data_IF_932932539290
#
_entry.id   IF_932932539290
#
_cell.length_a   1.000
_cell.length_b   1.000
_cell.length_c   1.000
_cell.angle_alpha   90.00
_cell.angle_beta   90.00
_cell.angle_gamma   90.00
#
_symmetry.space_group_name_H-M   'P 1'
#
loop_
_entity.id
_entity.type
_entity.pdbx_description
1 polymer ?
#
# COMPACT_ATOMS: atom_id res chain seq x y z
N UNK A 1 22.37 13.53 25.23
CA UNK A 1 21.29 12.51 24.42
C UNK A 1 19.97 12.76 24.73
N UNK A 2 19.03 13.83 24.62
CA UNK A 2 17.67 14.25 24.95
C UNK A 2 16.68 13.04 23.95
N UNK A 3 16.73 11.83 24.08
CA UNK A 3 15.81 10.79 23.07
C UNK A 3 14.95 9.93 24.04
N UNK A 4 13.71 10.52 23.46
CA UNK A 4 12.21 9.46 24.54
C UNK A 4 11.71 10.88 25.46
N UNK A 5 11.27 11.87 24.81
CA UNK A 5 10.62 12.96 25.74
C UNK A 5 9.18 12.46 25.67
N UNK A 6 8.78 11.33 24.91
CA UNK A 6 7.31 10.69 24.91
C UNK A 6 7.02 9.59 25.62
N UNK A 7 5.78 9.68 26.30
CA UNK A 7 5.39 8.13 26.98
C UNK A 7 4.93 7.46 26.15
N UNK A 8 5.38 5.94 26.40
CA UNK A 8 4.53 4.56 25.45
C UNK A 8 3.76 4.64 25.32
N UNK A 9 2.91 4.63 24.34
CA UNK A 9 1.54 4.23 24.01
C UNK A 9 1.16 2.95 23.27
N UNK A 10 0.14 2.46 23.78
CA UNK A 10 -0.25 1.00 22.88
C UNK A 10 -0.67 1.80 21.50
N UNK A 11 -0.62 2.81 20.90
CA UNK A 11 -1.01 3.58 19.73
C UNK A 11 0.50 3.41 19.01
N UNK A 12 0.38 2.02 18.22
CA UNK A 12 1.53 1.86 17.49
C UNK A 12 1.66 2.89 16.21
N UNK A 13 0.35 3.68 15.91
CA UNK A 13 0.55 4.40 14.88
C UNK A 13 0.89 6.18 15.47
N UNK A 14 1.17 6.14 16.63
CA UNK A 14 1.60 7.82 17.10
C UNK A 14 2.92 8.20 16.30
N UNK A 15 3.85 7.65 16.13
CA UNK A 15 4.65 8.13 15.34
C UNK A 15 4.55 8.97 13.66
N UNK A 16 3.68 7.97 13.50
CA UNK A 16 2.78 8.94 11.99
C UNK A 16 2.57 10.55 11.87
N UNK A 17 1.82 10.75 13.44
CA UNK A 17 1.71 11.84 13.91
C UNK A 17 2.93 12.95 13.71
N UNK A 18 4.22 12.25 13.56
CA UNK A 18 5.06 13.59 14.31
C UNK A 18 6.05 12.97 13.12
N UNK A 19 6.31 14.41 12.28
CA UNK A 19 7.30 14.43 11.03
C UNK A 19 8.04 13.20 9.60
N UNK A 20 7.60 13.92 8.71
CA UNK A 20 8.51 13.43 7.82
C UNK A 20 9.22 12.07 7.26
N UNK A 21 9.03 11.28 6.39
CA UNK A 21 9.70 9.78 6.79
C UNK A 21 10.22 10.17 5.76
N UNK A 22 10.97 9.37 5.36
CA UNK A 22 12.07 9.38 4.48
C UNK A 22 11.92 8.18 3.29
N UNK A 23 11.57 7.91 2.02
CA UNK A 23 12.05 6.73 1.21
C UNK A 23 12.58 7.01 -0.19
N UNK A 24 13.23 6.43 -0.62
CA UNK A 24 13.86 6.52 -1.72
C UNK A 24 14.74 7.73 -1.87
N UNK A 25 15.37 8.86 -0.62
CA UNK A 25 15.96 9.81 -1.10
C UNK A 25 14.81 11.12 -0.57
N UNK A 26 13.51 10.79 -0.67
CA UNK A 26 12.59 11.57 -0.12
C UNK A 26 11.86 11.54 0.30
N UNK A 27 10.89 12.88 1.02
CA UNK A 27 10.48 13.03 1.98
C UNK A 27 8.75 12.96 2.14
N UNK A 28 8.11 11.85 2.83
CA UNK A 28 6.37 12.10 2.69
C UNK A 28 6.01 12.41 3.76
N UNK A 29 4.46 12.65 3.43
CA UNK A 29 3.81 13.03 4.93
C UNK A 29 3.12 11.42 5.03
N UNK A 30 2.86 11.28 6.55
CA UNK A 30 2.17 10.24 6.95
C UNK A 30 1.14 10.40 7.29
N UNK A 31 0.27 11.55 7.58
CA UNK A 31 -0.31 12.23 8.30
C UNK A 31 -1.79 11.56 7.45
N UNK A 32 -1.54 11.35 6.07
CA UNK A 32 -2.95 10.78 5.40
C UNK A 32 -3.09 9.36 5.62
N UNK A 33 -2.04 8.35 5.64
CA UNK A 33 -1.95 7.42 5.73
C UNK A 33 -2.11 6.96 7.19
N UNK A 34 -1.75 7.43 8.10
CA UNK A 34 -2.27 7.44 9.14
C UNK A 34 -4.22 7.47 9.49
N UNK A 35 -4.66 9.12 8.58
CA UNK A 35 -6.52 8.91 8.97
C UNK A 35 -6.81 7.90 8.06
N UNK A 36 -6.42 7.31 7.29
CA UNK A 36 -6.82 6.18 6.30
C UNK A 36 -6.73 4.55 6.90
N UNK A 37 -5.87 4.80 7.87
CA UNK A 37 -5.54 3.35 8.81
C UNK A 37 -6.55 3.26 9.86
N UNK A 38 -6.57 4.28 10.24
CA UNK A 38 -8.01 4.99 11.73
C UNK A 38 -9.24 4.49 11.11
N UNK A 39 -9.16 4.76 9.63
CA UNK A 39 -10.79 4.54 9.15
C UNK A 39 -10.75 3.32 8.61
N UNK A 40 -9.92 2.43 8.29
CA UNK A 40 -9.77 0.67 8.18
C UNK A 40 -10.21 0.33 9.16
N UNK A 41 -9.09 0.36 10.22
CA UNK A 41 -9.50 -0.32 11.21
C UNK A 41 -11.24 -0.13 12.32
N UNK A 42 -11.49 0.85 11.56
CA UNK A 42 -13.22 1.06 12.08
C UNK A 42 -14.01 0.48 11.40
N UNK A 43 -13.95 0.55 9.97
CA UNK A 43 -14.87 0.41 8.95
C UNK A 43 -14.94 -1.12 8.44
N UNK A 44 -13.78 -1.23 8.05
CA UNK A 44 -13.48 -2.60 7.51
C UNK A 44 -13.68 -3.78 8.24
N UNK A 45 -14.37 -5.11 7.52
CA UNK A 45 -14.67 -5.54 8.99
C UNK A 45 -13.88 -7.33 7.95
N UNK A 46 -13.47 -7.95 8.50
CA UNK A 46 -12.98 -9.82 8.17
C UNK A 46 -11.44 -9.02 7.82
N UNK A 47 -11.09 -10.01 6.59
CA UNK A 47 -9.51 -9.57 6.14
C UNK A 47 -9.61 -9.70 4.88
N UNK A 48 -10.10 -8.96 4.07
CA UNK A 48 -9.97 -8.72 2.76
C UNK A 48 -9.03 -8.23 2.26
N UNK A 49 -8.14 -8.47 1.49
CA UNK A 49 -7.13 -8.04 0.78
C UNK A 49 -6.80 -6.31 0.13
N UNK A 50 -5.96 -5.81 0.47
CA UNK A 50 -5.73 -4.60 0.01
C UNK A 50 -4.71 -4.49 -0.64
N UNK A 51 -4.49 -3.71 -1.89
CA UNK A 51 -3.69 -3.13 -2.78
C UNK A 51 -2.85 -2.21 -2.55
N UNK A 52 -1.66 -1.83 -2.48
CA UNK A 52 -0.74 -0.79 -1.77
C UNK A 52 0.57 -0.87 -2.79
N UNK A 53 1.31 0.12 -2.70
CA UNK A 53 2.38 -0.04 -3.55
C UNK A 53 3.65 -0.98 -3.14
N UNK A 54 4.49 -1.47 -3.94
CA UNK A 54 5.32 -2.29 -3.91
C UNK A 54 6.60 -1.38 -4.00
N UNK A 55 8.22 -1.79 -3.80
CA UNK A 55 9.38 -1.57 -4.01
C UNK A 55 9.59 -1.69 -5.75
N UNK A 56 9.57 -1.23 -6.33
CA UNK A 56 10.25 -1.02 -8.13
C UNK A 56 11.67 -1.15 -8.47
N UNK A 57 12.45 -0.34 -7.93
CA UNK A 57 13.55 0.10 -8.17
C UNK A 57 14.72 -0.57 -7.16
N UNK A 58 14.87 -1.71 -6.76
CA UNK A 58 16.05 -2.45 -6.22
C UNK A 58 15.87 -3.86 -6.76
N UNK A 59 16.97 -4.01 -7.26
CA UNK A 59 17.54 -5.70 -8.05
C UNK A 59 16.49 -6.36 -6.10
N UNK A 60 16.33 -7.51 -6.67
CA UNK A 60 15.51 -8.65 -5.46
C UNK A 60 16.25 -8.92 -4.45
N UNK A 61 18.00 -8.84 -4.45
CA UNK A 61 18.90 -8.31 -3.19
C UNK A 61 18.99 -7.22 -2.19
N UNK A 62 18.14 -6.08 -3.43
CA UNK A 62 17.74 -4.91 -2.70
C UNK A 62 16.38 -4.70 -2.33
N UNK A 63 15.97 -5.42 -2.52
CA UNK A 63 14.08 -5.21 -2.07
C UNK A 63 14.07 -4.91 -0.41
N UNK A 64 14.43 -4.19 -0.04
CA UNK A 64 14.94 -3.76 1.28
C UNK A 64 13.48 -4.01 2.14
N UNK A 65 13.63 -5.08 3.14
CA UNK A 65 12.45 -5.15 4.48
C UNK A 65 12.89 -3.56 5.22
N UNK A 66 12.07 -3.19 5.69
CA UNK A 66 11.93 -2.07 6.75
C UNK A 66 12.28 -0.70 6.09
N UNK A 67 11.48 -0.25 4.57
CA UNK A 67 10.63 0.65 4.05
C UNK A 67 9.42 0.85 4.92
N UNK A 68 8.99 2.28 4.04
CA UNK A 68 7.55 2.70 4.24
C UNK A 68 6.33 1.55 3.31
N UNK A 69 7.06 1.14 2.42
CA UNK A 69 6.50 -0.13 1.46
C UNK A 69 5.23 -1.24 2.25
N UNK A 70 4.43 -1.28 1.78
CA UNK A 70 3.56 -2.30 2.88
C UNK A 70 3.28 -2.22 4.04
N UNK A 71 3.13 -0.39 4.75
CA UNK A 71 2.87 0.31 5.79
C UNK A 71 0.97 -0.11 5.99
N UNK A 72 0.00 -0.27 4.89
CA UNK A 72 -0.83 -0.02 5.35
C UNK A 72 -1.78 -2.21 5.63
N UNK A 73 -1.35 -2.91 4.81
CA UNK A 73 -1.26 -4.47 5.53
C UNK A 73 -0.52 -4.36 7.00
N UNK A 74 0.50 -4.16 6.90
CA UNK A 74 1.43 -3.76 8.57
C UNK A 74 0.58 -3.60 9.36
N UNK A 75 0.44 -2.34 9.30
CA UNK A 75 -0.28 -1.50 10.65
C UNK A 75 -1.93 -1.67 10.73
N UNK A 76 -2.53 -2.60 9.75
CA UNK A 76 -3.82 -2.45 9.55
C UNK A 76 -4.20 -4.30 9.91
N UNK A 77 -3.22 -5.16 9.43
CA UNK A 77 -3.28 -6.58 10.10
C UNK A 77 -4.09 -7.36 8.57
N UNK A 78 -4.61 -6.43 7.22
CA UNK A 78 -4.88 -6.95 5.76
C UNK A 78 -3.96 -7.86 4.96
N UNK A 79 -4.28 -8.72 4.39
CA UNK A 79 -3.20 -9.47 3.39
C UNK A 79 -3.39 -8.33 2.45
N UNK A 80 -2.20 -8.52 1.46
CA UNK A 80 -2.22 -7.87 0.11
C UNK A 80 -1.14 -9.02 -0.46
N UNK A 81 -1.19 -7.92 -1.70
CA UNK A 81 -0.85 -9.34 -3.02
C UNK A 81 0.19 -9.41 -2.64
N UNK A 82 1.25 -8.82 -2.22
CA UNK A 82 2.58 -8.94 -1.81
C UNK A 82 3.11 -8.07 -0.80
N UNK A 83 3.56 -8.26 0.35
CA UNK A 83 4.07 -7.49 1.34
C UNK A 83 5.40 -7.26 1.63
N UNK A 84 6.32 -7.31 2.17
CA UNK A 84 8.07 -7.58 2.46
C UNK A 84 8.32 -9.11 1.77
N UNK A 85 8.67 -8.65 0.53
CA UNK A 85 9.42 -9.96 0.01
C UNK A 85 10.60 -10.36 0.37
N UNK A 86 11.24 -9.65 1.24
CA UNK A 86 12.52 -10.52 1.76
C UNK A 86 12.12 -11.56 2.95
N UNK A 87 11.05 -10.91 3.88
CA UNK A 87 10.35 -11.49 5.05
C UNK A 87 9.48 -12.73 4.54
N UNK A 88 8.86 -13.40 3.19
CA UNK A 88 8.36 -14.00 2.24
C UNK A 88 9.27 -14.88 1.69
N UNK A 89 10.71 -14.40 1.38
CA UNK A 89 11.81 -15.32 1.31
C UNK A 89 11.92 -16.09 2.08
N UNK A 90 12.69 -14.93 3.69
CA UNK A 90 12.98 -15.97 4.70
C UNK A 90 12.11 -17.01 5.28
N UNK A 91 10.89 -17.05 4.82
CA UNK A 91 10.05 -17.88 5.53
C UNK A 91 9.66 -19.33 4.50
N UNK A 92 10.76 -19.07 3.70
CA UNK A 92 10.92 -20.46 2.29
C UNK A 92 9.52 -20.22 0.78
N UNK A 93 9.30 -18.76 1.04
CA UNK A 93 8.38 -18.58 0.02
C UNK A 93 9.77 -18.85 -1.51
N UNK A 94 9.63 -19.44 -2.61
CA UNK A 94 10.92 -19.22 -3.82
C UNK A 94 10.33 -18.19 -4.55
N UNK A 95 11.27 -17.26 -4.75
CA UNK A 95 11.55 -15.96 -5.58
C UNK A 95 10.47 -15.90 -7.00
N UNK A 96 10.93 -17.44 -7.26
CA UNK A 96 9.23 -17.59 -8.51
C UNK A 96 8.07 -16.85 -8.49
N UNK A 97 7.52 -16.86 -7.04
CA UNK A 97 6.24 -16.36 -6.58
C UNK A 97 6.16 -15.03 -6.17
N UNK A 98 7.12 -14.29 -5.57
CA UNK A 98 7.13 -12.80 -5.93
C UNK A 98 7.03 -11.68 -6.72
N UNK A 99 8.41 -12.33 -7.84
CA UNK A 99 8.05 -11.21 -8.68
C UNK A 99 6.75 -11.07 -9.84
N UNK A 100 6.55 -12.30 -10.38
CA UNK A 100 5.48 -11.76 -10.67
C UNK A 100 3.77 -11.18 -10.24
N UNK A 101 4.05 -11.55 -8.99
CA UNK A 101 3.00 -10.24 -8.03
C UNK A 101 3.47 -9.18 -7.92
N UNK A 102 5.14 -8.57 -7.62
CA UNK A 102 5.49 -7.45 -7.66
C UNK A 102 5.09 -6.90 -9.35
N UNK A 103 5.32 -7.60 -10.21
CA UNK A 103 4.97 -7.13 -11.77
C UNK A 103 3.62 -6.73 -12.11
N UNK A 104 2.82 -7.99 -11.51
CA UNK A 104 0.96 -7.56 -11.92
C UNK A 104 0.63 -6.33 -10.81
N UNK A 105 1.42 -6.23 -9.50
CA UNK A 105 0.63 -5.08 -8.98
C UNK A 105 1.51 -3.80 -9.80
N UNK A 106 2.56 -3.52 -10.13
CA UNK A 106 2.75 -2.61 -10.89
C UNK A 106 2.33 -2.44 -12.03
N UNK A 107 1.59 -3.30 -12.43
CA UNK A 107 1.00 -3.24 -13.93
C UNK A 107 -0.70 -2.51 -13.33
N UNK A 108 -0.90 -3.29 -12.19
CA UNK A 108 -2.48 -2.81 -11.86
C UNK A 108 -2.41 -0.67 -11.36
N UNK A 109 -1.20 -0.83 -10.89
CA UNK A 109 -1.26 0.53 -11.02
C UNK A 109 -0.86 1.65 -12.25
N UNK A 110 -0.31 0.83 -13.05
CA UNK A 110 0.43 1.75 -14.48
C UNK A 110 -0.37 1.42 -15.51
N UNK A 111 -1.09 0.77 -15.72
CA UNK A 111 -2.30 0.70 -17.24
C UNK A 111 -3.27 1.88 -16.97
N UNK A 112 -3.37 1.92 -17.81
CA UNK A 112 -5.03 2.99 -18.19
C UNK A 112 -5.85 1.83 -18.50
N UNK A 113 -5.89 0.96 -19.14
CA UNK A 113 -6.81 -0.14 -19.31
C UNK A 113 -7.74 -0.93 -18.17
N UNK A 114 -8.58 -0.75 -17.68
CA UNK A 114 -9.28 -0.96 -16.76
C UNK A 114 -9.73 -2.23 -16.59
N UNK A 115 -10.09 -2.99 -17.74
CA UNK A 115 -10.13 -4.32 -17.33
C UNK A 115 -9.29 -5.36 -17.39
N UNK A 116 -8.29 -5.07 -18.20
CA UNK A 116 -6.59 -5.78 -17.64
C UNK A 116 -6.54 -5.34 -16.31
N UNK A 117 -6.72 -3.89 -15.37
CA UNK A 117 -6.40 -4.40 -14.04
C UNK A 117 -7.45 -5.20 -13.22
N UNK A 118 -8.47 -4.82 -13.71
CA UNK A 118 -9.68 -5.90 -13.16
C UNK A 118 -10.01 -7.44 -12.96
N UNK A 119 -8.76 -7.51 -14.13
CA UNK A 119 -8.94 -8.96 -14.19
C UNK A 119 -7.65 -9.40 -12.96
N UNK A 120 -6.87 -8.82 -13.11
CA UNK A 120 -5.77 -8.86 -12.08
C UNK A 120 -6.73 -8.83 -10.48
N UNK A 121 -6.78 -7.60 -10.02
CA UNK A 121 -6.99 -7.61 -8.89
C UNK A 121 -8.11 -8.70 -8.54
N UNK A 122 -8.92 -9.47 -9.40
CA UNK A 122 -10.15 -10.31 -9.41
C UNK A 122 -9.03 -11.72 -8.95
N UNK A 123 -8.13 -11.75 -9.86
CA UNK A 123 -7.02 -12.98 -9.66
C UNK A 123 -6.48 -12.97 -8.11
N UNK A 124 -6.17 -11.92 -7.64
CA UNK A 124 -5.92 -11.80 -6.00
C UNK A 124 -6.98 -12.09 -5.04
N UNK A 125 -8.23 -11.63 -5.54
CA UNK A 125 -9.57 -11.44 -4.92
C UNK A 125 -9.12 -9.65 -3.98
N UNK A 126 -8.56 -9.16 -4.59
CA UNK A 126 -8.31 -7.66 -4.14
C UNK A 126 -9.83 -6.79 -4.03
N UNK A 127 -10.54 -6.70 -3.04
CA UNK A 127 -11.51 -6.07 -2.44
C UNK A 127 -11.05 -4.05 -2.07
N UNK A 128 -10.05 -3.85 -1.61
CA UNK A 128 -9.57 -2.75 -1.83
C UNK A 128 -8.25 -2.50 -2.36
N UNK A 129 -8.52 -1.20 -2.46
CA UNK A 129 -7.18 -0.20 -3.53
C UNK A 129 -6.72 0.51 -2.64
N UNK A 130 -5.60 0.79 -2.35
CA UNK A 130 -5.29 1.89 -1.39
C UNK A 130 -4.03 2.77 -2.66
N UNK A 131 -4.56 4.43 -2.81
CA UNK A 131 -4.00 5.44 -2.94
C UNK A 131 -3.22 6.42 -2.64
N UNK A 132 -2.17 6.63 -2.54
CA UNK A 132 -1.53 7.48 -1.05
C UNK A 132 -0.22 8.02 -1.69
N UNK A 133 0.82 8.69 -1.28
CA UNK A 133 2.15 9.59 -1.49
C UNK A 133 2.62 8.50 -2.14
N UNK A 134 2.52 7.51 -1.63
CA UNK A 134 4.01 6.34 -2.20
C UNK A 134 3.57 5.85 -3.88
N UNK A 135 1.88 5.35 -4.10
CA UNK A 135 1.09 5.08 -5.27
C UNK A 135 1.17 6.59 -6.10
N UNK A 136 1.22 7.96 -5.96
CA UNK A 136 0.95 8.84 -6.94
C UNK A 136 2.51 9.11 -6.98
N UNK A 137 3.59 8.70 -6.10
CA UNK A 137 4.78 9.29 -6.48
C UNK A 137 5.58 8.55 -7.36
N UNK A 138 5.14 6.85 -7.50
CA UNK A 138 6.04 6.00 -8.38
C UNK A 138 5.02 5.55 -9.59
N UNK A 139 3.79 5.75 -9.69
CA UNK A 139 2.86 4.72 -10.88
C UNK A 139 2.82 6.79 -11.50
N UNK A 140 1.89 6.02 -12.99
CA UNK A 140 2.00 7.35 -14.01
C UNK A 140 0.29 7.84 -13.20
N UNK A 141 0.31 9.15 -12.92
CA UNK A 141 -1.00 9.81 -12.71
C UNK A 141 -2.45 9.13 -13.76
N UNK A 142 -2.05 8.92 -15.13
CA UNK A 142 -3.24 8.27 -15.62
C UNK A 142 -3.67 6.89 -15.54
N UNK A 143 -2.87 5.93 -15.09
CA UNK A 143 -2.77 4.99 -14.73
C UNK A 143 -3.94 5.07 -13.03
N UNK A 144 -3.18 5.80 -12.63
CA UNK A 144 -3.95 6.25 -10.91
C UNK A 144 -5.35 6.33 -11.50
N UNK A 145 -5.76 7.30 -11.86
CA UNK A 145 -7.09 8.10 -12.63
C UNK A 145 -7.76 6.93 -12.91
N UNK A 146 -7.46 5.63 -13.54
CA UNK A 146 -8.73 4.91 -13.32
C UNK A 146 -9.64 4.41 -12.66
N UNK A 147 -9.38 4.51 -11.47
CA UNK A 147 -9.72 3.92 -10.49
C UNK A 147 -11.05 4.74 -10.12
N UNK A 148 -10.79 6.43 -10.49
CA UNK A 148 -12.47 6.76 -10.71
C UNK A 148 -13.26 5.59 -11.52
N UNK A 149 -13.31 5.14 -12.06
CA UNK A 149 -14.00 4.51 -13.18
C UNK A 149 -15.24 4.04 -12.24
N UNK A 150 -16.26 4.56 -11.58
CA UNK A 150 -17.52 4.39 -10.93
C UNK A 150 -18.44 3.01 -11.39
N UNK A 151 -17.84 2.23 -12.73
CA UNK A 151 -18.81 0.95 -13.14
C UNK A 151 -17.98 -0.16 -12.41
N UNK A 152 -16.83 0.15 -12.31
CA UNK A 152 -15.61 -1.03 -11.62
C UNK A 152 -15.31 -0.92 -9.89
N UNK A 153 -15.50 0.71 -9.51
CA UNK A 153 -14.69 1.21 -8.41
C UNK A 153 -15.34 2.22 -7.55
N UNK A 154 -15.78 1.86 -6.23
CA UNK A 154 -16.64 2.65 -5.31
C UNK A 154 -15.50 3.18 -4.69
N UNK A 155 -15.61 4.90 -4.59
CA UNK A 155 -14.05 5.55 -3.96
C UNK A 155 -14.95 5.55 -2.44
N UNK A 156 -14.46 5.05 -1.29
CA UNK A 156 -15.06 4.56 0.14
C UNK A 156 -14.32 5.48 0.95
N UNK A 157 -13.33 6.04 0.74
CA UNK A 157 -12.37 7.23 1.78
C UNK A 157 -11.85 8.16 0.46
N UNK A 158 -11.63 9.00 0.87
CA UNK A 158 -10.60 10.76 0.45
C UNK A 158 -10.33 11.60 1.37
N UNK A 159 -8.94 11.42 1.49
CA UNK A 159 -8.62 12.75 2.83
C UNK A 159 -7.52 12.74 2.72
N UNK A 160 -6.63 13.81 3.07
CA UNK A 160 -5.34 14.25 3.02
C UNK A 160 -4.51 13.58 2.05
N UNK A 161 -5.26 13.58 0.74
CA UNK A 161 -3.81 12.81 -0.25
C UNK A 161 -3.74 11.52 -0.69
N UNK A 162 -5.17 10.79 0.52
CA UNK A 162 -5.24 9.24 0.45
C UNK A 162 -6.70 9.50 0.19
N UNK A 163 -6.62 8.27 -0.89
CA UNK A 163 -7.79 7.66 -1.78
C UNK A 163 -7.69 5.99 -1.33
N UNK A 164 -9.39 5.58 -1.30
CA UNK A 164 -9.42 3.89 -1.37
C UNK A 164 -10.75 3.69 -1.71
N UNK A 165 -10.57 2.73 -2.98
CA UNK A 165 -11.56 2.49 -4.07
C UNK A 165 -12.13 0.73 -3.03
N UNK A 166 -12.81 0.58 -3.00
CA UNK A 166 -13.81 -0.71 -3.39
C UNK A 166 -14.09 -1.37 -4.75
N UNK A 167 -13.24 -2.56 -4.83
CA UNK A 167 -13.64 -3.41 -6.01
C UNK A 167 -14.78 -3.52 -6.37
N UNK A 168 -15.82 -3.36 -7.16
CA UNK A 168 -17.16 -3.72 -7.48
C UNK A 168 -17.45 -5.10 -8.21
#
# INVERSE_FOLDING_TARGET
LKGFETSPTLDGTAYLKHSSIRVDGASIEPAGDYLAICWISKNVKGSPVILEAVPLNAPWEQQFDYTYYSRVSSLTGLPTVVGWVFHEHSWGYKTDITEPRIKDVNLIYSTEDVELAMKKLESYDVKYVFVGSLEHRQYPERGLQKFEAENFFTKVYDEKGVQMYEVL
#
